data_IF_233264196797
#
_entry.id   IF_233264196797
#
_cell.length_a   1.000
_cell.length_b   1.000
_cell.length_c   1.000
_cell.angle_alpha   90.00
_cell.angle_beta   90.00
_cell.angle_gamma   90.00
#
_symmetry.space_group_name_H-M   'P 1'
#
loop_
_entity.id
_entity.type
_entity.pdbx_description
1 polymer ?
#
# COMPACT_ATOMS: atom_id res chain seq x y z
N UNK A 1 9.83 -0.45 24.20
CA UNK A 1 10.90 -1.54 23.22
C UNK A 1 10.31 -1.05 21.92
N UNK A 2 11.65 -0.76 21.22
CA UNK A 2 11.64 -0.53 20.15
C UNK A 2 10.44 -1.20 18.73
N UNK A 3 10.35 -2.60 19.20
CA UNK A 3 9.34 -3.18 17.89
C UNK A 3 8.06 -2.61 18.61
N UNK A 4 7.34 -2.98 20.02
CA UNK A 4 6.46 -2.37 20.20
C UNK A 4 6.04 -1.47 19.91
N UNK A 5 7.06 -0.62 20.16
CA UNK A 5 6.64 0.75 19.57
C UNK A 5 6.42 0.97 18.09
N UNK A 6 7.45 0.49 17.13
CA UNK A 6 6.82 0.69 16.03
C UNK A 6 5.53 -0.23 15.78
N UNK A 7 5.46 -1.45 15.95
CA UNK A 7 3.71 -1.88 15.98
C UNK A 7 2.39 -1.04 16.51
N UNK A 8 2.89 -0.25 17.71
CA UNK A 8 1.96 0.50 18.08
C UNK A 8 1.34 1.86 16.96
N UNK A 9 2.78 2.29 16.69
CA UNK A 9 2.68 3.25 15.70
C UNK A 9 1.96 2.98 14.64
N UNK A 10 2.22 1.69 14.27
CA UNK A 10 1.50 1.37 12.44
C UNK A 10 0.25 1.28 12.87
N UNK A 11 -0.05 0.83 14.03
CA UNK A 11 -1.85 0.01 14.26
C UNK A 11 -2.61 1.93 14.53
N UNK A 12 -1.85 2.94 14.88
CA UNK A 12 -2.38 4.24 14.85
C UNK A 12 -2.19 4.63 13.81
N UNK A 13 -1.61 4.47 13.19
CA UNK A 13 -1.44 5.10 11.69
C UNK A 13 -2.55 4.40 10.61
N UNK A 14 -2.65 3.10 10.92
CA UNK A 14 -3.40 2.41 10.22
C UNK A 14 -4.69 2.77 10.60
N UNK A 15 -5.68 3.11 11.90
CA UNK A 15 -6.16 3.58 12.71
C UNK A 15 -6.69 4.61 11.78
N UNK A 16 -5.91 5.56 12.02
CA UNK A 16 -6.13 7.27 11.64
C UNK A 16 -6.45 7.18 10.10
N UNK A 17 -5.65 6.56 9.24
CA UNK A 17 -5.83 6.49 7.93
C UNK A 17 -7.45 5.79 7.45
N UNK A 18 -7.63 4.61 8.15
CA UNK A 18 -9.68 4.49 7.77
C UNK A 18 -9.94 5.43 8.12
N UNK A 19 -10.46 6.35 9.60
CA UNK A 19 -10.95 6.96 9.51
C UNK A 19 -10.99 8.45 8.84
N UNK A 20 -9.42 8.54 8.54
CA UNK A 20 -9.81 9.80 6.91
C UNK A 20 -9.92 9.19 5.75
N UNK A 21 -10.09 8.52 5.19
CA UNK A 21 -10.83 7.94 4.68
C UNK A 21 -12.70 7.79 4.96
N UNK A 22 -12.77 7.45 5.65
CA UNK A 22 -14.33 7.02 6.24
C UNK A 22 -14.99 8.83 6.04
N UNK A 23 -13.89 9.68 6.59
CA UNK A 23 -15.11 11.22 6.71
C UNK A 23 -14.82 11.84 5.62
N UNK A 24 -13.79 11.07 4.80
CA UNK A 24 -13.55 11.73 3.31
C UNK A 24 -15.23 11.13 2.48
N UNK A 25 -15.45 10.05 2.79
CA UNK A 25 -16.58 9.44 1.88
C UNK A 25 -17.53 9.86 2.66
N UNK A 26 -17.66 10.37 3.68
CA UNK A 26 -18.32 11.08 4.56
C UNK A 26 -19.32 10.02 5.25
N UNK A 27 -19.19 8.84 5.98
CA UNK A 27 -19.95 7.80 6.06
C UNK A 27 -19.57 7.52 7.53
N UNK A 28 -20.69 6.93 8.15
CA UNK A 28 -20.24 7.01 9.51
C UNK A 28 -19.54 6.01 10.09
N UNK A 29 -19.23 5.39 11.37
CA UNK A 29 -18.70 4.57 11.93
C UNK A 29 -19.57 3.27 11.46
N UNK A 30 -20.85 3.52 11.85
CA UNK A 30 -21.55 2.28 11.71
C UNK A 30 -22.24 1.68 10.56
N UNK A 31 -21.85 2.94 10.05
CA UNK A 31 -21.95 2.55 8.17
C UNK A 31 -21.02 1.74 7.68
N UNK A 32 -19.71 1.96 8.19
CA UNK A 32 -18.98 1.32 7.57
C UNK A 32 -18.66 -0.38 7.76
N UNK A 33 -19.14 -0.19 9.71
CA UNK A 33 -19.18 -1.17 10.23
C UNK A 33 -19.89 -2.21 9.62
N UNK A 34 -21.22 -1.54 9.40
CA UNK A 34 -22.23 -2.86 8.13
C UNK A 34 -21.67 -2.83 6.68
N UNK A 35 -21.11 -2.01 6.22
CA UNK A 35 -20.50 -2.85 4.46
C UNK A 35 -19.49 -3.15 5.02
N UNK A 36 -18.43 -3.28 6.19
CA UNK A 36 -17.86 -4.19 6.33
C UNK A 36 -17.91 -5.52 7.24
N UNK A 37 -19.13 -5.44 7.57
CA UNK A 37 -19.30 -6.70 8.18
C UNK A 37 -19.03 -7.13 9.54
N UNK A 38 -18.37 -5.97 10.45
CA UNK A 38 -17.90 -5.89 11.36
C UNK A 38 -18.81 -5.01 12.27
N UNK A 39 -18.11 -5.44 14.08
CA UNK A 39 -19.35 -5.04 14.54
C UNK A 39 -18.40 -3.55 14.79
N UNK A 40 -19.40 -2.70 15.37
CA UNK A 40 -19.13 -1.14 15.79
C UNK A 40 -18.03 -1.17 16.55
N UNK A 41 -18.19 -1.86 17.82
CA UNK A 41 -17.08 -1.63 18.87
C UNK A 41 -15.51 -2.42 18.46
N UNK A 42 -15.56 -3.25 17.29
CA UNK A 42 -14.60 -3.64 16.94
C UNK A 42 -13.57 -2.70 15.54
N UNK A 43 -14.59 -2.48 14.74
CA UNK A 43 -14.14 -1.60 13.64
C UNK A 43 -13.49 -0.33 14.69
N UNK A 44 -14.49 0.53 15.77
CA UNK A 44 -13.78 1.81 16.59
C UNK A 44 -12.30 1.43 17.28
N UNK A 45 -12.03 0.17 17.49
CA UNK A 45 -10.61 -0.19 18.09
C UNK A 45 -10.07 -0.47 17.51
N UNK A 46 -9.91 -0.49 15.91
CA UNK A 46 -9.10 -0.42 15.04
C UNK A 46 -8.68 0.59 14.28
N UNK A 47 -9.77 1.60 14.49
CA UNK A 47 -9.60 3.32 14.10
C UNK A 47 -8.65 4.03 15.32
N UNK A 48 -9.14 3.30 16.50
CA UNK A 48 -8.18 3.67 17.72
C UNK A 48 -6.63 3.23 17.77
N UNK A 49 -6.19 2.72 17.49
CA UNK A 49 -4.66 1.64 16.70
C UNK A 49 -5.01 0.44 18.40
N UNK A 50 -6.14 0.10 18.35
CA UNK A 50 -6.27 -0.73 19.41
C UNK A 50 -6.39 -2.30 19.39
N UNK A 51 -6.50 -2.65 18.06
CA UNK A 51 -6.16 -3.93 17.95
C UNK A 51 -5.81 -3.93 16.50
N UNK A 52 -4.96 -5.05 16.41
CA UNK A 52 -4.65 -5.37 15.02
C UNK A 52 -5.82 -6.31 14.07
N UNK A 53 -6.27 -5.96 12.88
CA UNK A 53 -7.04 -6.68 12.32
C UNK A 53 -6.36 -7.67 11.88
N UNK A 54 -6.73 -8.77 11.06
CA UNK A 54 -6.53 -9.75 10.01
C UNK A 54 -6.42 -9.39 8.96
N UNK A 55 -5.60 -9.87 7.89
CA UNK A 55 -5.57 -9.48 6.18
C UNK A 55 -7.26 -9.73 6.12
N UNK A 56 -7.91 -10.63 6.31
CA UNK A 56 -9.20 -10.80 5.66
C UNK A 56 -10.11 -9.41 6.15
N UNK A 57 -10.02 -9.18 7.32
CA UNK A 57 -10.78 -8.03 7.78
C UNK A 57 -10.13 -6.74 7.34
N UNK A 58 -9.08 -6.31 7.02
CA UNK A 58 -8.89 -5.44 6.35
C UNK A 58 -9.37 -5.60 5.12
N UNK A 59 -8.99 -6.54 4.12
CA UNK A 59 -10.13 -6.78 3.12
C UNK A 59 -11.50 -6.21 3.14
N UNK A 60 -11.61 -6.47 4.08
CA UNK A 60 -13.77 -6.58 4.36
C UNK A 60 -13.50 -4.98 4.23
N UNK A 61 -12.60 -4.19 5.21
CA UNK A 61 -12.75 -2.69 5.47
C UNK A 61 -12.40 -2.22 4.23
N UNK A 62 -11.29 -2.28 3.70
CA UNK A 62 -10.95 -1.85 1.99
C UNK A 62 -12.16 -1.82 1.37
N UNK A 63 -12.86 -2.82 1.27
CA UNK A 63 -14.23 -3.11 0.49
C UNK A 63 -15.49 -2.21 0.80
N UNK A 64 -15.44 -2.02 2.05
CA UNK A 64 -16.56 -0.86 2.25
C UNK A 64 -16.18 0.42 2.41
N UNK A 65 -15.00 0.50 1.90
CA UNK A 65 -14.33 1.96 1.58
C UNK A 65 -14.05 2.18 0.39
N UNK A 66 -14.32 1.46 -0.33
CA UNK A 66 -13.86 0.99 -1.63
C UNK A 66 -12.88 1.43 -2.10
N UNK A 67 -11.77 1.16 -1.49
CA UNK A 67 -10.40 1.34 -1.97
C UNK A 67 -9.57 -0.32 -1.86
N UNK A 68 -8.36 -0.16 -2.60
CA UNK A 68 -7.54 -1.52 -2.24
C UNK A 68 -7.37 -2.39 -1.20
N UNK A 69 -7.37 -3.00 -1.02
CA UNK A 69 -6.77 -3.87 0.05
C UNK A 69 -5.35 -3.49 0.11
N UNK A 70 -4.88 -3.60 -0.37
CA UNK A 70 -3.26 -3.37 -0.51
C UNK A 70 -2.52 -2.29 0.15
N UNK A 71 -3.25 -1.34 -0.07
CA UNK A 71 -3.29 0.21 0.55
C UNK A 71 -3.44 -0.22 1.84
N UNK A 72 -4.22 -1.21 2.50
CA UNK A 72 -4.42 -1.09 3.94
C UNK A 72 -3.38 -2.31 4.70
N UNK A 73 -2.95 -3.11 3.87
CA UNK A 73 -1.87 -4.08 3.87
C UNK A 73 -0.87 -3.78 4.25
N UNK A 74 -0.20 -2.74 3.28
CA UNK A 74 1.03 -2.06 3.54
C UNK A 74 0.69 -1.23 4.80
N UNK A 75 -0.62 -0.15 5.09
CA UNK A 75 -0.50 0.26 6.27
C UNK A 75 -0.49 -0.53 7.30
N UNK A 76 -0.74 -1.26 7.34
CA UNK A 76 -0.58 -2.45 8.74
C UNK A 76 0.70 -3.12 8.89
N UNK A 77 1.73 -3.06 7.75
CA UNK A 77 2.57 -3.75 8.03
C UNK A 77 2.82 -5.03 7.54
N UNK A 78 1.45 -5.61 6.36
CA UNK A 78 1.95 -6.79 6.21
C UNK A 78 2.11 -7.15 5.18
N UNK A 79 2.25 -6.36 4.36
CA UNK A 79 3.23 -5.69 2.97
C UNK A 79 3.84 -4.55 3.40
N UNK A 80 5.44 -4.71 2.16
CA UNK A 80 6.22 -4.08 2.25
C UNK A 80 5.88 -2.96 1.32
N UNK A 81 6.09 -1.65 1.21
CA UNK A 81 5.84 -0.85 0.24
C UNK A 81 6.54 -1.22 -1.17
N UNK A 82 5.53 -1.37 -2.17
CA UNK A 82 6.42 -1.82 -3.32
C UNK A 82 6.85 -0.40 -3.79
N UNK A 83 8.02 0.07 -4.68
CA UNK A 83 8.88 0.44 -4.98
C UNK A 83 9.27 0.14 -6.59
N UNK A 84 10.05 1.24 -7.40
CA UNK A 84 10.45 0.85 -8.65
C UNK A 84 12.31 -0.20 -8.30
N UNK A 85 12.52 0.22 -6.96
CA UNK A 85 13.42 -0.77 -6.46
C UNK A 85 13.01 -1.87 -7.00
N UNK A 86 12.16 -2.84 -6.33
CA UNK A 86 11.25 -3.65 -6.15
C UNK A 86 11.35 -4.51 -7.50
N UNK A 87 10.64 -3.77 -8.37
CA UNK A 87 10.60 -4.56 -9.68
C UNK A 87 11.86 -4.65 -10.53
N UNK A 88 12.37 -3.69 -10.38
CA UNK A 88 13.91 -3.28 -11.05
C UNK A 88 14.75 -4.60 -10.44
N UNK A 89 14.54 -5.11 -9.24
CA UNK A 89 15.66 -5.92 -8.44
C UNK A 89 14.89 -7.28 -8.88
N UNK A 90 13.77 -7.60 -9.64
CA UNK A 90 13.39 -8.73 -9.82
C UNK A 90 13.32 -9.08 -11.58
N UNK A 91 13.52 -7.58 -12.29
CA UNK A 91 14.01 -7.92 -13.94
C UNK A 91 15.51 -8.38 -13.75
N UNK A 92 16.80 -7.61 -12.56
CA UNK A 92 17.56 -8.10 -12.64
C UNK A 92 18.39 -9.26 -12.33
N UNK A 93 17.31 -9.89 -11.70
CA UNK A 93 17.53 -11.46 -10.77
C UNK A 93 16.90 -12.68 -12.29
N UNK A 94 16.22 -11.92 -13.33
CA UNK A 94 15.07 -13.30 -13.82
C UNK A 94 16.55 -13.53 -14.97
N UNK A 95 16.05 -14.67 -14.95
CA UNK A 95 17.56 -15.71 -15.69
C UNK A 95 16.85 -15.56 -17.31
N UNK A 96 16.09 -15.35 -17.34
CA UNK A 96 15.47 -15.64 -18.80
C UNK A 96 16.00 -14.15 -19.58
N UNK A 97 16.34 -13.01 -19.54
CA UNK A 97 16.42 -11.95 -19.74
C UNK A 97 17.98 -12.01 -20.18
N UNK A 98 18.34 -11.23 -21.21
CA UNK A 98 19.73 -10.82 -21.38
C UNK A 98 20.36 -9.36 -20.91
N UNK A 99 21.20 -9.10 -20.19
CA UNK A 99 21.28 -8.22 -19.77
C UNK A 99 21.10 -6.61 -20.76
N UNK A 100 21.13 -7.06 -21.82
CA UNK A 100 20.56 -5.72 -22.04
C UNK A 100 18.98 -5.54 -22.42
N UNK A 101 18.42 -6.77 -22.24
CA UNK A 101 16.83 -7.12 -22.42
C UNK A 101 16.55 -6.40 -21.12
N UNK A 102 17.43 -6.85 -19.79
CA UNK A 102 16.90 -6.20 -18.70
C UNK A 102 16.94 -5.00 -18.46
N UNK A 103 17.92 -3.93 -18.89
CA UNK A 103 18.20 -2.65 -19.14
C UNK A 103 17.21 -2.10 -19.93
N UNK A 104 16.79 -2.92 -20.90
CA UNK A 104 15.51 -2.50 -21.75
C UNK A 104 14.43 -1.69 -20.87
N UNK A 105 14.18 -2.76 -20.46
CA UNK A 105 12.76 -3.13 -19.53
C UNK A 105 13.03 -2.28 -18.18
N UNK A 106 14.29 -1.96 -17.61
CA UNK A 106 14.40 -1.14 -16.65
C UNK A 106 14.16 0.56 -17.37
N UNK A 107 14.69 0.68 -18.26
CA UNK A 107 14.41 2.34 -18.66
C UNK A 107 12.97 2.53 -19.21
N UNK A 108 12.43 1.31 -20.00
CA UNK A 108 10.78 1.79 -20.15
C UNK A 108 10.26 1.75 -18.45
N UNK A 109 10.25 1.28 -17.67
CA UNK A 109 9.89 1.00 -16.78
C UNK A 109 9.83 2.64 -15.75
N UNK A 110 11.10 3.28 -15.82
CA UNK A 110 11.38 4.47 -15.40
C UNK A 110 11.17 5.38 -16.10
N UNK A 111 10.79 5.65 -17.44
CA UNK A 111 10.36 6.12 -18.22
C UNK A 111 8.20 6.43 -18.33
N UNK A 112 7.99 4.82 -17.65
CA UNK A 112 6.85 5.50 -16.97
C UNK A 112 6.21 6.16 -15.90
N UNK A 113 7.16 6.19 -14.76
CA UNK A 113 7.00 6.56 -13.92
C UNK A 113 7.40 8.24 -13.93
N UNK A 114 7.94 8.65 -14.91
CA UNK A 114 8.56 9.91 -15.28
C UNK A 114 10.08 10.55 -14.94
N UNK A 115 10.62 9.25 -14.81
CA UNK A 115 12.56 9.61 -14.36
C UNK A 115 13.00 9.31 -15.74
N UNK A 116 13.75 10.48 -15.70
CA UNK A 116 14.69 10.59 -16.80
C UNK A 116 15.51 9.58 -16.92
N UNK A 117 16.17 8.82 -17.92
CA UNK A 117 17.18 7.95 -18.06
C UNK A 117 18.37 8.05 -18.27
N UNK A 118 19.14 7.26 -16.84
CA UNK A 118 20.06 7.48 -16.58
C UNK A 118 21.35 8.05 -17.87
N UNK A 119 21.21 7.32 -19.27
CA UNK A 119 21.93 7.47 -20.14
C UNK A 119 21.68 9.06 -21.09
N UNK A 120 20.44 10.07 -20.24
CA UNK A 120 20.41 11.01 -20.66
C UNK A 120 20.12 11.25 -22.16
N UNK A 121 19.12 10.07 -22.07
CA UNK A 121 18.21 9.92 -23.80
C UNK A 121 18.13 10.88 -24.32
N UNK A 122 18.05 11.22 -25.63
CA UNK A 122 18.09 12.05 -26.23
C UNK A 122 16.67 12.18 -26.39
N UNK A 123 16.15 12.89 -25.60
CA UNK A 123 14.81 13.14 -25.05
C UNK A 123 14.44 14.06 -26.00
N UNK A 124 15.22 14.33 -26.05
CA UNK A 124 14.37 15.47 -26.10
C UNK A 124 13.99 15.68 -27.26
N UNK A 125 14.67 14.75 -28.10
CA UNK A 125 14.27 14.69 -29.21
C UNK A 125 13.16 13.98 -29.46
N UNK A 126 12.71 14.19 -29.05
CA UNK A 126 11.30 14.03 -29.55
C UNK A 126 10.42 14.68 -29.20
#
# INVERSE_FOLDING_TARGET
MAATDGLEARLRDLGAFIREQRHRDRISLRKLSELAGISNPYLSQIERGLRKPSAEILQQIARGLHISAETLYVRAGILDETDGEDLEAHIHRDPHLTDRQKQTLVDVYRSFRGEDPPSGAPEGER
#
